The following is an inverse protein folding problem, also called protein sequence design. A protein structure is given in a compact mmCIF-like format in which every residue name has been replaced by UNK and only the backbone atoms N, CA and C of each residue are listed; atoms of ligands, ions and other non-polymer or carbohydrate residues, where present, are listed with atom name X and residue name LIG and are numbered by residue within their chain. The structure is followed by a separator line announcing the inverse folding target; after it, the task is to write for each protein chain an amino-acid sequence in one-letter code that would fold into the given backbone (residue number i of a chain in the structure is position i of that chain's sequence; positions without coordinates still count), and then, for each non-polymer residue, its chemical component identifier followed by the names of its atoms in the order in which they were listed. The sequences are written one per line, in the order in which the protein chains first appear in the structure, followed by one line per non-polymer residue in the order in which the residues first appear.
data_IF_714327286426
#
_entry.id   IF_714327286426
#
_cell.length_a   1.000
_cell.length_b   1.000
_cell.length_c   1.000
_cell.angle_alpha   90.00
_cell.angle_beta   90.00
_cell.angle_gamma   90.00
#
_symmetry.space_group_name_H-M   'P 1'
#
loop_
_entity.id
_entity.type
_entity.pdbx_description
1 polymer ?
#
# COMPACT_ATOMS: atom_id res chain seq x y z
N UNK A 1 0.42 -44.07 10.79
CA UNK A 1 0.56 -42.76 11.67
C UNK A 1 1.87 -42.01 11.46
N UNK A 2 3.18 -42.90 11.52
CA UNK A 2 4.71 -42.56 11.68
C UNK A 2 4.76 -41.76 10.47
N UNK A 3 4.59 -41.99 9.33
CA UNK A 3 5.03 -41.56 7.57
C UNK A 3 4.38 -40.04 7.96
N UNK A 4 2.98 -40.05 8.17
CA UNK A 4 2.19 -38.58 8.57
C UNK A 4 2.61 -37.73 9.38
N UNK A 5 3.28 -38.03 10.56
CA UNK A 5 4.08 -37.17 11.46
C UNK A 5 5.80 -36.65 10.97
N UNK A 6 6.24 -37.53 10.26
CA UNK A 6 7.47 -37.58 9.85
C UNK A 6 7.24 -36.05 8.37
N UNK A 7 6.31 -36.63 7.49
CA UNK A 7 5.80 -35.49 6.58
C UNK A 7 5.68 -34.25 7.05
N UNK A 8 4.54 -33.76 8.03
CA UNK A 8 4.51 -32.86 9.08
C UNK A 8 5.44 -32.24 9.85
N UNK A 9 6.73 -32.91 10.28
CA UNK A 9 7.97 -32.40 10.21
C UNK A 9 8.65 -31.34 9.23
N UNK A 10 8.62 -32.21 8.36
CA UNK A 10 9.60 -31.71 6.98
C UNK A 10 8.82 -30.33 6.87
N UNK A 11 7.81 -30.27 7.02
CA UNK A 11 6.89 -29.26 6.26
C UNK A 11 7.50 -27.81 7.22
N UNK A 12 6.79 -28.60 8.47
CA UNK A 12 7.45 -27.26 9.89
C UNK A 12 9.10 -26.87 9.48
N UNK A 13 10.10 -27.90 9.58
CA UNK A 13 11.42 -27.50 9.60
C UNK A 13 11.72 -26.60 7.92
N UNK A 14 10.99 -26.82 7.23
CA UNK A 14 11.46 -26.55 5.89
C UNK A 14 10.60 -24.79 5.80
N UNK A 15 9.41 -24.46 6.35
CA UNK A 15 9.04 -23.21 6.95
C UNK A 15 9.61 -22.53 8.07
N UNK A 16 10.27 -22.83 8.61
CA UNK A 16 11.19 -22.41 9.82
C UNK A 16 12.14 -21.76 9.19
N UNK A 17 13.07 -22.75 8.18
CA UNK A 17 14.34 -22.52 7.34
C UNK A 17 14.07 -21.60 6.86
N UNK A 18 12.92 -21.14 6.21
CA UNK A 18 12.60 -20.74 5.25
C UNK A 18 12.74 -18.78 5.39
N UNK A 19 11.78 -18.70 6.81
CA UNK A 19 11.46 -17.67 7.37
C UNK A 19 12.60 -17.29 8.15
N UNK A 20 13.53 -18.03 8.57
CA UNK A 20 14.81 -17.76 9.13
C UNK A 20 15.93 -17.13 7.91
N UNK A 21 15.29 -17.56 6.89
CA UNK A 21 16.64 -17.24 5.69
C UNK A 21 16.05 -15.87 5.19
N UNK A 22 14.62 -15.84 5.38
CA UNK A 22 14.23 -14.52 5.38
C UNK A 22 14.57 -13.25 6.25
N UNK A 23 14.16 -14.05 6.85
CA UNK A 23 14.76 -13.14 8.30
C UNK A 23 16.21 -12.34 8.56
N UNK A 24 17.17 -13.34 8.66
CA UNK A 24 18.51 -12.46 8.25
C UNK A 24 18.79 -12.17 6.98
N UNK A 25 18.41 -12.20 5.65
CA UNK A 25 18.33 -11.47 4.66
C UNK A 25 17.73 -9.90 4.97
N UNK A 26 16.93 -9.69 5.46
CA UNK A 26 16.46 -8.51 5.82
C UNK A 26 17.32 -7.66 6.46
N UNK A 27 17.63 -8.78 7.86
CA UNK A 27 18.60 -7.92 8.45
C UNK A 27 19.74 -7.31 7.89
N UNK A 28 20.53 -8.19 6.73
CA UNK A 28 21.48 -7.49 5.72
C UNK A 28 21.01 -5.96 4.76
N UNK A 29 20.13 -6.24 4.52
CA UNK A 29 19.59 -5.05 3.94
C UNK A 29 19.19 -3.77 4.52
N UNK A 30 19.02 -4.16 5.76
CA UNK A 30 18.51 -2.99 6.95
C UNK A 30 19.66 -2.91 7.35
N UNK A 31 20.79 -3.32 7.17
CA UNK A 31 22.32 -3.06 7.35
C UNK A 31 22.81 -2.01 6.51
N UNK A 32 22.81 -2.25 5.00
CA UNK A 32 23.46 -1.72 3.84
C UNK A 32 22.47 -0.58 4.00
N UNK A 33 21.12 -0.30 4.04
CA UNK A 33 20.69 0.58 3.75
C UNK A 33 20.92 1.36 5.09
N UNK A 34 21.17 1.66 6.08
CA UNK A 34 21.55 2.41 7.43
C UNK A 34 22.91 2.66 6.72
N UNK A 35 23.93 1.78 6.49
CA UNK A 35 25.21 2.61 5.95
C UNK A 35 25.07 3.75 4.75
N UNK A 36 24.17 3.48 3.40
CA UNK A 36 24.51 3.85 2.85
C UNK A 36 23.54 4.96 2.39
N UNK A 37 22.37 5.02 2.36
CA UNK A 37 21.40 5.50 2.78
C UNK A 37 20.79 6.68 3.52
N UNK A 38 20.91 6.40 5.03
CA UNK A 38 21.28 7.17 6.50
C UNK A 38 21.63 8.23 6.55
N UNK A 39 23.39 8.35 6.24
CA UNK A 39 24.02 9.29 6.56
C UNK A 39 23.34 10.62 5.34
N UNK A 40 23.43 10.40 4.27
CA UNK A 40 22.85 11.21 2.87
C UNK A 40 21.77 12.04 3.66
N UNK A 41 20.72 10.76 3.75
CA UNK A 41 19.08 11.21 4.09
C UNK A 41 19.53 11.75 5.81
N UNK A 42 20.47 11.78 6.31
CA UNK A 42 20.50 13.16 7.56
C UNK A 42 21.48 14.10 7.27
N UNK A 43 22.19 13.69 6.10
CA UNK A 43 22.79 15.16 5.54
C UNK A 43 22.07 16.33 5.35
N UNK A 44 21.05 15.49 4.17
CA UNK A 44 19.62 16.30 3.74
C UNK A 44 18.97 16.88 4.35
N UNK A 45 18.02 16.83 5.99
CA UNK A 45 17.72 17.32 6.57
C UNK A 45 18.07 18.68 6.59
N UNK A 46 19.36 19.19 6.79
CA UNK A 46 19.82 20.41 6.94
C UNK A 46 19.87 21.51 6.09
N UNK A 47 20.04 20.08 4.19
CA UNK A 47 20.18 20.69 3.40
C UNK A 47 19.21 20.46 2.66
N UNK A 48 17.78 20.62 2.41
CA UNK A 48 16.81 19.84 2.10
C UNK A 48 16.60 19.89 -0.16
N UNK A 49 17.42 20.74 -0.38
CA UNK A 49 17.15 21.05 -1.94
C UNK A 49 18.45 20.96 -2.06
N UNK A 50 19.44 20.17 -1.54
CA UNK A 50 21.00 20.27 -1.84
C UNK A 50 20.73 19.14 -3.46
N UNK A 51 20.98 19.69 -4.83
CA UNK A 51 20.81 18.64 -5.60
C UNK A 51 21.85 17.50 -5.45
N UNK A 52 23.98 17.88 -5.10
CA UNK A 52 24.74 17.34 -5.05
C UNK A 52 24.41 15.87 -4.15
N UNK A 53 23.48 16.13 -3.42
CA UNK A 53 22.69 15.21 -2.34
C UNK A 53 21.81 14.34 -2.33
N UNK A 54 21.12 14.89 -3.07
CA UNK A 54 20.17 13.90 -4.01
C UNK A 54 20.89 13.61 -5.44
N UNK A 55 21.65 13.72 -5.67
CA UNK A 55 22.44 12.75 -6.93
C UNK A 55 23.12 11.74 -5.79
N UNK A 56 23.59 12.10 -5.12
CA UNK A 56 24.58 10.59 -4.31
C UNK A 56 23.08 9.91 -3.74
N UNK A 57 22.44 10.40 -3.24
CA UNK A 57 21.10 9.54 -2.72
C UNK A 57 20.32 8.76 -3.94
N UNK A 58 20.51 8.85 -5.02
CA UNK A 58 20.17 8.24 -6.13
C UNK A 58 21.67 7.20 -6.85
N UNK A 59 22.80 7.49 -6.30
CA UNK A 59 23.83 7.11 -7.08
C UNK A 59 23.94 5.46 -5.72
N UNK A 60 23.60 5.71 -4.59
CA UNK A 60 23.96 5.06 -3.34
C UNK A 60 22.52 4.09 -3.33
N UNK A 61 21.12 4.54 -3.71
CA UNK A 61 19.96 3.73 -4.18
C UNK A 61 20.02 2.39 -5.01
N UNK A 62 21.14 3.27 -5.89
CA UNK A 62 21.51 2.28 -7.47
C UNK A 62 22.38 1.63 -6.86
N UNK A 63 23.14 1.47 -5.84
CA UNK A 63 24.14 0.33 -5.44
C UNK A 63 23.49 -0.62 -4.85
N UNK A 64 22.71 0.00 -3.84
CA UNK A 64 21.51 -1.06 -3.52
C UNK A 64 20.33 -2.24 -4.45
N UNK A 65 20.40 -1.73 -5.40
CA UNK A 65 20.01 -2.58 -6.42
C UNK A 65 20.58 -3.45 -6.88
N UNK A 66 22.14 -2.92 -7.36
CA UNK A 66 22.85 -3.91 -7.74
C UNK A 66 23.54 -5.06 -6.78
N UNK A 67 22.95 -4.84 -5.42
CA UNK A 67 23.25 -5.71 -4.52
C UNK A 67 21.83 -7.00 -4.17
N UNK A 68 20.72 -5.82 -4.10
CA UNK A 68 19.05 -6.62 -4.34
C UNK A 68 19.57 -7.59 -5.94
N UNK A 69 19.95 -7.49 -6.62
CA UNK A 69 20.08 -8.30 -7.59
C UNK A 69 21.23 -9.75 -7.20
N UNK A 70 21.98 -9.28 -6.41
CA UNK A 70 22.50 -10.86 -5.86
C UNK A 70 21.62 -11.86 -5.29
N UNK A 71 21.02 -11.10 -4.61
CA UNK A 71 19.50 -11.90 -3.39
C UNK A 71 18.22 -12.00 -4.46
N UNK A 72 18.52 -12.00 -6.27
CA UNK A 72 17.17 -12.62 -7.18
C UNK A 72 17.30 -13.52 -6.76
N UNK A 73 18.47 -14.80 -6.72
CA UNK A 73 17.86 -16.22 -6.78
C UNK A 73 17.36 -16.48 -5.58
N UNK A 74 17.15 -16.23 -4.59
CA UNK A 74 16.33 -16.13 -2.94
C UNK A 74 15.21 -15.81 -3.19
N UNK A 75 14.56 -14.91 -4.46
CA UNK A 75 13.28 -14.80 -4.63
C UNK A 75 12.85 -13.66 -3.20
N UNK A 76 13.91 -13.01 -2.93
CA UNK A 76 13.95 -11.72 -1.89
C UNK A 76 13.16 -10.26 -1.82
N UNK A 77 12.27 -10.45 -1.14
CA UNK A 77 10.88 -9.53 -1.38
C UNK A 77 11.48 -8.22 -0.57
N UNK A 78 12.28 -7.26 -1.61
CA UNK A 78 12.54 -5.81 -1.20
C UNK A 78 11.39 -4.81 -0.33
N UNK A 79 11.79 -4.78 1.23
CA UNK A 79 11.35 -3.79 2.13
C UNK A 79 12.36 -2.94 2.83
N UNK A 80 11.77 -1.51 2.55
CA UNK A 80 12.75 -0.32 3.16
C UNK A 80 12.64 -1.15 4.58
N UNK A 81 13.60 -0.24 5.44
CA UNK A 81 13.59 -0.51 6.61
C UNK A 81 12.63 0.86 7.25
N UNK A 82 12.09 0.26 8.47
CA UNK A 82 11.44 1.69 9.06
C UNK A 82 12.25 3.05 9.42
N UNK A 83 13.44 2.94 9.79
CA UNK A 83 14.73 4.02 9.92
C UNK A 83 14.85 4.59 8.42
N UNK A 84 14.98 3.87 7.39
CA UNK A 84 14.56 5.03 6.33
C UNK A 84 13.73 5.79 6.18
N UNK A 85 12.34 4.66 6.10
CA UNK A 85 10.85 5.51 6.14
C UNK A 85 10.54 6.25 6.72
N UNK A 86 11.14 6.17 8.34
CA UNK A 86 10.93 7.31 9.18
C UNK A 86 11.95 8.87 8.45
N UNK A 87 13.43 8.66 8.18
CA UNK A 87 14.28 9.78 7.87
C UNK A 87 13.44 10.77 6.61
N UNK A 88 12.81 9.88 5.31
CA UNK A 88 12.32 9.98 4.32
C UNK A 88 10.64 10.83 4.80
N UNK A 89 9.76 10.39 5.40
CA UNK A 89 8.90 10.66 6.01
C UNK A 89 8.33 12.26 6.93
N UNK A 90 10.16 12.31 7.78
CA UNK A 90 10.17 12.92 8.33
C UNK A 90 10.69 14.31 7.58
N UNK A 91 11.10 13.94 6.64
CA UNK A 91 11.45 15.15 5.41
C UNK A 91 10.65 15.61 4.66
N UNK A 92 9.90 14.80 4.28
CA UNK A 92 8.38 15.11 3.72
C UNK A 92 7.21 16.06 4.74
N UNK A 93 7.23 15.77 5.52
CA UNK A 93 6.28 16.22 6.58
C UNK A 93 6.78 18.06 6.99
N UNK A 94 8.35 17.78 6.75
CA UNK A 94 8.69 19.05 7.09
C UNK A 94 8.62 20.24 5.84
N UNK A 95 8.97 19.48 4.88
CA UNK A 95 8.59 20.34 3.26
C UNK A 95 8.03 19.98 2.34
N UNK A 96 6.71 19.45 2.59
CA UNK A 96 5.94 18.88 1.86
C UNK A 96 5.40 19.15 0.34
N UNK A 97 5.81 20.37 -0.09
CA UNK A 97 6.27 20.78 -1.53
C UNK A 97 7.30 20.38 -1.71
N UNK A 98 8.61 19.83 -1.13
CA UNK A 98 9.81 19.51 -1.97
C UNK A 98 9.64 18.70 -2.87
N UNK A 99 9.92 18.93 -4.23
CA UNK A 99 9.74 17.84 -5.44
C UNK A 99 10.90 16.67 -5.26
N UNK A 100 12.00 17.20 -4.87
CA UNK A 100 13.01 16.47 -4.58
C UNK A 100 12.63 15.43 -3.24
N UNK A 101 12.67 15.95 -2.25
CA UNK A 101 11.93 14.95 -1.35
C UNK A 101 10.96 13.96 -1.68
N UNK A 102 9.93 14.30 -2.37
CA UNK A 102 9.08 13.73 -3.07
C UNK A 102 9.42 12.32 -4.39
N UNK A 103 10.41 13.06 -4.77
CA UNK A 103 11.22 11.87 -5.77
C UNK A 103 12.30 11.16 -5.32
N UNK A 104 12.80 11.42 -3.68
CA UNK A 104 13.56 10.53 -3.57
C UNK A 104 12.77 9.29 -2.68
N UNK A 105 11.70 9.54 -2.06
CA UNK A 105 10.74 8.69 -1.68
C UNK A 105 10.35 7.56 -2.65
N UNK A 106 9.41 8.05 -3.59
CA UNK A 106 8.52 7.64 -4.70
C UNK A 106 9.75 6.85 -5.39
N UNK A 107 11.07 6.84 -5.55
CA UNK A 107 12.37 6.02 -6.06
C UNK A 107 12.39 4.86 -5.02
N UNK A 108 12.34 5.06 -3.83
CA UNK A 108 12.37 4.27 -2.63
C UNK A 108 11.44 3.13 -3.10
N UNK A 109 10.05 3.19 -3.13
CA UNK A 109 8.95 3.04 -2.87
C UNK A 109 8.64 2.09 -4.66
N UNK A 110 9.38 2.53 -5.46
CA UNK A 110 8.93 1.96 -6.57
C UNK A 110 10.52 0.82 -6.43
N UNK A 111 10.95 0.33 -5.69
CA UNK A 111 12.07 -0.93 -5.59
C UNK A 111 11.31 -1.31 -4.58
N UNK A 112 10.29 -1.10 -4.14
CA UNK A 112 10.05 -1.87 -2.77
C UNK A 112 8.66 -2.50 -3.63
N UNK A 113 9.08 -4.38 -2.97
CA UNK A 113 7.88 -5.46 -3.04
C UNK A 113 6.38 -5.10 -2.09
N UNK A 114 7.27 -4.35 -0.66
CA UNK A 114 6.07 -4.35 0.30
C UNK A 114 6.69 -3.24 1.31
N UNK A 115 5.63 -2.28 1.50
CA UNK A 115 5.81 -1.64 2.87
C UNK A 115 5.84 -2.12 4.31
N UNK A 116 6.69 -2.87 4.87
CA UNK A 116 6.00 -3.42 6.62
C UNK A 116 5.21 -2.12 7.32
N UNK A 117 3.73 -3.39 8.17
CA UNK A 117 3.37 -2.53 8.96
C UNK A 117 3.74 -1.16 9.33
N UNK A 118 5.07 -1.04 10.13
CA UNK A 118 5.53 0.20 11.13
C UNK A 118 5.53 1.44 9.54
N UNK A 119 5.92 0.77 8.56
CA UNK A 119 6.15 1.94 7.45
C UNK A 119 4.59 2.37 6.57
N UNK A 120 3.74 1.84 7.30
CA UNK A 120 2.37 1.80 6.63
C UNK A 120 1.75 2.82 7.57
N UNK A 121 2.13 2.22 9.08
CA UNK A 121 1.40 3.70 9.75
C UNK A 121 2.83 4.72 10.12
N UNK A 122 3.75 4.87 9.83
CA UNK A 122 4.48 6.30 9.59
C UNK A 122 3.68 6.99 8.12
N UNK A 123 3.45 5.91 7.25
CA UNK A 123 2.61 6.88 5.85
C UNK A 123 0.96 7.13 6.05
N UNK A 124 0.41 6.42 6.75
CA UNK A 124 -1.22 6.84 7.34
C UNK A 124 -0.66 8.49 8.19
N UNK A 125 0.21 8.57 8.82
CA UNK A 125 0.18 9.72 9.95
C UNK A 125 0.80 10.66 8.81
N UNK A 126 1.81 10.82 7.79
CA UNK A 126 2.25 11.48 7.05
C UNK A 126 0.89 12.15 6.16
N UNK A 127 -0.22 11.21 5.85
CA UNK A 127 -0.69 11.34 4.70
C UNK A 127 -2.04 12.22 5.20
N UNK A 128 -2.55 11.43 6.64
CA UNK A 128 -3.11 12.60 8.12
C UNK A 128 -2.72 13.81 7.77
N UNK A 129 -0.94 14.11 8.01
CA UNK A 129 -1.03 15.63 8.24
C UNK A 129 -0.91 16.42 6.88
N UNK A 130 -0.73 15.76 5.93
CA UNK A 130 -0.55 16.41 4.42
C UNK A 130 -1.76 16.12 3.27
N UNK A 131 -2.78 15.59 4.02
CA UNK A 131 -4.26 15.32 3.31
C UNK A 131 -4.55 16.10 2.08
N UNK A 132 -4.13 17.36 2.17
CA UNK A 132 -4.30 18.70 0.88
C UNK A 132 -3.46 18.58 -0.02
N UNK A 133 -2.50 18.15 0.63
CA UNK A 133 -0.98 17.82 -0.23
C UNK A 133 -1.33 16.71 -1.71
N UNK A 134 -1.34 17.38 -3.20
CA UNK A 134 -1.50 16.39 -4.06
C UNK A 134 -0.53 15.05 -4.05
N UNK A 135 0.71 15.64 -3.57
CA UNK A 135 1.56 14.62 -3.43
C UNK A 135 1.97 13.43 -2.38
N UNK A 136 1.00 14.12 -1.26
CA UNK A 136 1.31 12.90 -0.19
C UNK A 136 -0.12 12.25 -1.05
N UNK A 137 -0.80 12.11 -1.32
CA UNK A 137 -2.47 11.20 -1.89
C UNK A 137 -1.49 10.31 -2.97
N UNK A 138 -0.50 10.87 -3.68
CA UNK A 138 0.01 9.82 -5.01
C UNK A 138 1.29 9.33 -4.04
N UNK A 139 1.86 9.47 -2.68
CA UNK A 139 2.61 8.77 -2.42
C UNK A 139 2.03 7.35 -1.56
N UNK A 140 1.10 7.93 -0.57
CA UNK A 140 0.09 6.98 -0.77
C UNK A 140 -0.42 5.67 -2.10
N UNK A 141 -0.96 6.31 -2.50
CA UNK A 141 -1.56 5.66 -3.46
C UNK A 141 -0.35 4.38 -4.21
N UNK A 142 1.33 5.25 -4.17
CA UNK A 142 2.46 4.39 -4.75
C UNK A 142 2.45 3.25 -3.88
N UNK A 143 2.56 3.44 -2.55
CA UNK A 143 2.84 2.26 -1.80
C UNK A 143 1.49 1.23 -1.32
N UNK A 144 0.38 1.76 -2.11
CA UNK A 144 -0.94 0.57 -2.34
C UNK A 144 -0.52 -0.25 -3.78
N UNK A 145 0.20 0.58 -4.28
CA UNK A 145 0.31 -0.06 -5.90
C UNK A 145 1.44 -1.20 -5.23
N UNK A 146 2.55 -0.67 -4.97
CA UNK A 146 3.37 -1.80 -5.19
C UNK A 146 3.74 -3.03 -3.84
N UNK A 147 2.71 -2.81 -3.28
CA UNK A 147 2.22 -4.06 -1.61
C UNK A 147 1.83 -5.30 -2.30
N UNK A 148 2.48 -5.68 -1.94
CA UNK A 148 1.34 -7.40 -2.65
C UNK A 148 0.40 -7.94 -1.14
N UNK A 149 0.86 -7.56 -0.06
CA UNK A 149 -0.33 -7.74 0.74
C UNK A 149 -0.67 -6.70 1.47
N UNK A 150 -1.54 -6.40 2.50
CA UNK A 150 -2.04 -5.45 3.23
C UNK A 150 -2.42 -5.79 4.65
N UNK A 151 -2.37 -5.17 5.65
CA UNK A 151 -3.00 -5.60 7.03
C UNK A 151 -4.18 -4.67 6.83
N UNK A 152 -5.37 -4.84 7.63
CA UNK A 152 -6.70 -4.07 7.67
C UNK A 152 -6.77 -3.12 8.73
N UNK A 153 -5.00 -2.74 9.01
CA UNK A 153 -5.07 -1.37 9.99
C UNK A 153 -5.20 -0.17 8.54
N UNK A 154 -4.99 -1.18 7.27
CA UNK A 154 -4.85 0.38 6.14
C UNK A 154 -6.37 0.71 5.74
N UNK A 155 -8.01 -0.12 6.16
CA UNK A 155 -8.85 0.26 5.81
C UNK A 155 -9.30 1.43 6.55
N UNK A 156 -9.17 1.88 7.46
CA UNK A 156 -9.59 3.25 7.96
C UNK A 156 -9.02 4.23 6.92
N UNK A 157 -7.34 4.52 7.01
CA UNK A 157 -7.19 5.28 5.79
C UNK A 157 -7.80 5.46 4.22
N UNK A 158 -8.22 4.15 3.79
CA UNK A 158 -8.44 4.07 2.28
C UNK A 158 -10.29 4.53 2.52
N UNK A 159 -10.59 4.39 3.48
CA UNK A 159 -12.15 5.67 3.66
C UNK A 159 -12.13 6.56 3.75
N UNK A 160 -10.86 7.25 4.62
CA UNK A 160 -10.72 8.76 4.09
C UNK A 160 -9.78 8.87 3.03
N UNK A 161 -9.71 8.47 2.93
CA UNK A 161 -9.25 9.08 0.95
C UNK A 161 -9.89 9.10 0.29
N UNK A 162 -10.61 7.89 0.60
CA UNK A 162 -12.49 8.43 -0.56
C UNK A 162 -12.96 9.27 -0.40
N UNK A 163 -13.28 9.51 1.05
CA UNK A 163 -14.22 10.86 1.67
C UNK A 163 -13.83 12.06 1.24
N UNK A 164 -12.65 12.55 0.79
CA UNK A 164 -11.99 13.52 0.42
C UNK A 164 -11.80 13.64 -1.34
N UNK A 165 -11.95 12.56 -1.95
CA UNK A 165 -12.26 12.65 -3.42
C UNK A 165 -13.15 11.76 -3.55
N UNK A 166 -14.14 11.75 -3.77
CA UNK A 166 -15.06 10.56 -3.91
C UNK A 166 -16.02 10.63 -5.00
N UNK A 167 -15.44 11.29 -5.98
CA UNK A 167 -15.69 11.33 -7.35
C UNK A 167 -14.73 10.88 -8.17
N UNK A 168 -13.31 10.94 -7.68
CA UNK A 168 -12.05 10.87 -8.28
C UNK A 168 -11.84 9.25 -8.36
N UNK A 169 -11.78 8.55 -9.82
CA UNK A 169 -11.69 7.58 -10.47
C UNK A 169 -9.77 6.84 -9.95
N UNK A 170 -9.11 7.66 -10.34
CA UNK A 170 -8.02 7.41 -9.56
C UNK A 170 -8.00 7.06 -7.79
N UNK A 171 -8.71 7.92 -7.14
CA UNK A 171 -8.64 7.47 -5.97
C UNK A 171 -9.86 6.09 -5.49
N UNK A 172 -10.82 6.07 -6.49
CA UNK A 172 -11.38 4.49 -6.38
C UNK A 172 -10.89 3.00 -6.48
N UNK A 173 -9.70 3.73 -8.02
CA UNK A 173 -9.14 2.65 -8.30
C UNK A 173 -8.28 2.15 -7.35
N UNK A 174 -7.31 3.14 -6.27
CA UNK A 174 -6.57 3.20 -5.18
C UNK A 174 -7.27 1.85 -4.08
N UNK A 175 -8.50 2.30 -3.95
CA UNK A 175 -9.43 2.00 -3.07
C UNK A 175 -9.60 0.61 -3.15
N UNK A 176 -10.33 -0.09 -4.45
CA UNK A 176 -10.25 -0.85 -4.82
C UNK A 176 -9.19 -1.76 -4.70
N UNK A 177 -8.15 -1.50 -5.09
CA UNK A 177 -6.44 -2.40 -5.39
C UNK A 177 -6.33 -2.97 -3.62
N UNK A 178 -6.70 -1.21 -3.17
CA UNK A 178 -5.97 -1.73 -1.66
C UNK A 178 -6.82 -2.75 -1.01
N UNK A 179 -7.85 -2.95 -1.08
CA UNK A 179 -9.04 -3.82 -0.72
C UNK A 179 -9.08 -5.22 -1.08
N UNK A 180 -8.54 -5.27 -2.20
CA UNK A 180 -8.45 -6.71 -2.75
C UNK A 180 -7.26 -7.42 -1.95
N UNK A 181 -6.09 -6.54 -1.41
CA UNK A 181 -4.51 -7.17 -0.81
C UNK A 181 -4.64 -6.79 0.77
N UNK A 182 -5.53 -6.92 1.15
CA UNK A 182 -6.50 -7.14 2.37
C UNK A 182 -6.38 -8.78 2.62
N UNK A 183 -5.36 -9.17 3.66
CA UNK A 183 -5.69 -10.54 3.62
C UNK A 183 -6.35 -11.26 4.65
N UNK A 184 -6.90 -10.62 5.35
CA UNK A 184 -8.22 -10.42 6.06
C UNK A 184 -9.23 -9.66 6.04
N UNK A 185 -10.09 -9.66 5.11
CA UNK A 185 -10.93 -8.47 4.20
C UNK A 185 -11.91 -10.06 4.76
N UNK A 186 -12.96 -9.69 6.24
CA UNK A 186 -14.23 -10.41 6.34
C UNK A 186 -15.11 -9.78 5.97
N UNK A 187 -16.60 -10.26 6.16
CA UNK A 187 -17.68 -9.70 5.32
C UNK A 187 -18.16 -8.30 6.15
N UNK A 188 -17.68 -8.21 7.35
CA UNK A 188 -17.81 -6.77 7.98
C UNK A 188 -17.00 -5.90 6.71
N UNK A 189 -15.88 -6.09 6.50
CA UNK A 189 -15.28 -4.82 5.86
C UNK A 189 -15.76 -4.65 4.82
N UNK A 190 -16.41 -5.43 4.17
CA UNK A 190 -16.65 -5.34 2.33
C UNK A 190 -18.26 -4.97 2.46
N UNK A 191 -18.65 -5.08 3.56
CA UNK A 191 -20.42 -4.44 3.53
C UNK A 191 -20.12 -3.05 4.07
N UNK A 192 -19.59 -2.99 4.90
CA UNK A 192 -18.23 -1.27 5.03
C UNK A 192 -18.09 -0.19 3.98
N UNK A 193 -17.16 -1.39 3.09
CA UNK A 193 -16.98 -0.22 2.11
C UNK A 193 -18.25 -0.20 1.14
N UNK A 194 -19.16 -0.89 1.08
CA UNK A 194 -20.10 -1.34 -0.14
C UNK A 194 -21.03 -0.38 0.62
N UNK A 195 -21.63 0.10 1.87
CA UNK A 195 -22.24 0.76 2.11
C UNK A 195 -21.78 2.30 1.69
N UNK A 196 -20.38 2.75 1.88
CA UNK A 196 -19.58 3.96 1.79
C UNK A 196 -19.82 4.31 -0.13
N UNK A 197 -19.75 3.15 -0.27
CA UNK A 197 -19.91 3.60 -2.15
C UNK A 197 -20.83 3.51 -1.95
N UNK A 198 -22.17 3.34 -1.72
CA UNK A 198 -23.73 3.59 -2.02
C UNK A 198 -23.94 4.90 -1.43
N UNK A 199 -23.23 5.60 -0.24
CA UNK A 199 -23.72 6.83 0.31
C UNK A 199 -22.72 7.84 -0.52
N UNK A 200 -21.47 7.60 -0.96
CA UNK A 200 -20.86 8.58 -2.00
C UNK A 200 -22.26 8.81 -3.63
N UNK A 201 -22.62 7.48 -3.79
CA UNK A 201 -23.20 7.54 -4.87
C UNK A 201 -24.41 8.36 -4.49
N UNK A 202 -24.85 8.42 -3.29
CA UNK A 202 -26.35 9.06 -3.00
C UNK A 202 -26.32 10.48 -3.34
N UNK A 203 -24.65 11.17 -2.22
CA UNK A 203 -24.24 12.65 -2.71
C UNK A 203 -23.90 12.90 -3.72
N UNK A 204 -24.14 11.93 -5.39
CA UNK A 204 -23.28 12.43 -6.21
C UNK A 204 -23.75 11.77 -7.46
N UNK A 205 -25.56 11.27 -7.48
CA UNK A 205 -26.21 10.40 -7.94
C UNK A 205 -26.08 10.74 -9.41
N UNK A 206 -25.85 11.63 -10.18
CA UNK A 206 -25.55 11.88 -11.99
C UNK A 206 -24.24 11.54 -11.84
N UNK A 207 -23.19 11.88 -10.95
CA UNK A 207 -21.69 11.09 -11.12
C UNK A 207 -21.35 9.82 -12.07
N UNK A 208 -21.34 9.32 -13.04
CA UNK A 208 -20.71 8.10 -13.89
C UNK A 208 -19.07 7.44 -12.64
N UNK A 209 -18.61 7.90 -12.89
CA UNK A 209 -17.14 7.33 -11.70
C UNK A 209 -18.34 6.81 -10.50
N UNK A 210 -18.99 7.81 -9.72
CA UNK A 210 -19.71 7.08 -8.65
C UNK A 210 -20.51 5.64 -8.91
N UNK A 211 -21.26 5.67 -9.99
CA UNK A 211 -21.87 4.76 -10.67
C UNK A 211 -21.07 3.46 -10.87
N UNK A 212 -19.72 3.82 -11.39
CA UNK A 212 -18.90 2.48 -11.55
C UNK A 212 -17.85 2.30 -10.50
N UNK A 213 -17.85 2.95 -9.60
CA UNK A 213 -17.11 2.90 -8.48
C UNK A 213 -18.28 2.35 -7.44
N UNK A 214 -19.79 1.86 -7.47
CA UNK A 214 -20.73 1.33 -6.78
C UNK A 214 -20.38 -0.31 -7.12
N UNK A 215 -20.23 -0.35 -8.55
CA UNK A 215 -20.33 -1.68 -9.13
C UNK A 215 -19.31 -2.31 -8.94
N UNK A 216 -18.03 -1.60 -8.96
CA UNK A 216 -17.04 -2.24 -8.68
C UNK A 216 -16.63 -3.02 -7.07
N UNK A 217 -17.11 -2.16 -6.36
CA UNK A 217 -17.24 -2.50 -4.72
C UNK A 217 -18.27 -3.66 -4.86
N UNK A 218 -20.14 -3.08 -4.93
CA UNK A 218 -20.45 -4.23 -4.96
C UNK A 218 -20.32 -6.08 -5.22
N UNK A 219 -19.39 -5.92 -6.62
CA UNK A 219 -18.68 -6.98 -7.17
C UNK A 219 -17.81 -7.93 -5.89
N UNK A 220 -16.89 -6.87 -5.21
CA UNK A 220 -15.87 -7.30 -4.75
C UNK A 220 -16.46 -7.80 -3.77
N UNK A 221 -17.69 -7.27 -2.58
CA UNK A 221 -18.38 -7.39 -1.42
C UNK A 221 -19.43 -8.72 -1.71
N UNK A 222 -20.05 -9.03 -3.05
CA UNK A 222 -20.97 -10.19 -3.30
C UNK A 222 -20.00 -11.39 -3.33
N UNK A 223 -18.42 -11.17 -3.89
CA UNK A 223 -17.68 -11.85 -4.24
C UNK A 223 -17.33 -12.63 -2.91
N UNK A 224 -16.82 -11.99 -2.34
CA UNK A 224 -16.29 -12.26 -0.56
C UNK A 224 -17.48 -12.86 0.00
N UNK A 225 -19.05 -12.22 0.02
CA UNK A 225 -19.95 -13.00 0.82
C UNK A 225 -20.41 -14.25 0.18
N UNK A 226 -20.31 -14.65 -0.88
CA UNK A 226 -19.87 -16.11 -1.64
C UNK A 226 -18.53 -16.95 -1.41
N UNK A 227 -17.69 -16.33 -0.97
CA UNK A 227 -16.28 -16.98 -1.28
C UNK A 227 -16.31 -17.35 -2.91
N UNK A 228 -16.86 -16.55 -3.91
CA UNK A 228 -16.94 -17.40 -4.94
C UNK A 228 -17.49 -16.82 -6.38
N UNK A 229 -17.90 -16.64 -7.17
CA UNK A 229 -18.40 -15.70 -8.56
C UNK A 229 -19.45 -15.39 -8.29
N UNK A 230 -19.17 -13.75 -8.43
CA UNK A 230 -20.26 -12.83 -8.38
C UNK A 230 -21.40 -13.42 -9.30
N UNK A 231 -23.14 -13.74 -9.23
CA UNK A 231 -24.03 -13.97 -9.75
C UNK A 231 -25.03 -12.99 -10.60
N UNK A 232 -25.43 -13.08 -11.41
CA UNK A 232 -26.37 -12.27 -12.20
C UNK A 232 -27.38 -11.57 -10.76
N UNK A 233 -27.50 -12.19 -9.93
CA UNK A 233 -28.42 -11.79 -9.16
C UNK A 233 -28.11 -11.03 -8.45
N UNK A 234 -26.84 -10.88 -8.15
CA UNK A 234 -25.93 -9.53 -7.36
C UNK A 234 -25.56 -8.81 -8.19
N UNK A 235 -25.32 -9.01 -9.22
CA UNK A 235 -25.53 -7.62 -10.44
C UNK A 235 -26.95 -6.71 -10.60
N UNK A 236 -28.01 -7.68 -10.19
CA UNK A 236 -29.25 -6.98 -10.86
C UNK A 236 -29.48 -6.14 -8.92
N UNK A 237 -29.25 -7.00 -8.00
CA UNK A 237 -29.02 -5.91 -7.01
C UNK A 237 -28.11 -4.94 -6.74
N UNK A 238 -26.96 -4.76 -6.96
CA UNK A 238 -26.43 -3.89 -6.88
C UNK A 238 -26.95 -2.56 -8.30
N UNK A 239 -27.85 -2.89 -9.62
CA UNK A 239 -27.60 -2.23 -10.53
C UNK A 239 -28.93 -1.36 -9.75
N UNK A 240 -29.82 -2.46 -9.09
CA UNK A 240 -31.25 -1.88 -8.13
C UNK A 240 -30.77 -0.83 -7.36
N UNK A 241 -29.90 -1.24 -6.20
CA UNK A 241 -28.98 -0.10 -5.35
C UNK A 241 -28.86 1.20 -5.87
N UNK A 242 -28.18 1.33 -7.18
CA UNK A 242 -27.40 1.95 -7.79
C UNK A 242 -29.22 2.93 -8.64
N UNK A 243 -29.91 1.91 -9.09
CA UNK A 243 -30.89 2.76 -9.87
C UNK A 243 -31.93 3.52 -8.47
N UNK A 244 -32.15 3.37 -7.83
CA UNK A 244 -32.48 3.68 -6.25
C UNK A 244 -31.77 5.30 -6.18
N UNK A 245 -30.55 5.18 -5.45
CA UNK A 245 -30.17 6.23 -5.61
C UNK A 245 -29.75 7.31 -6.35
N UNK A 246 -29.79 6.80 -7.94
CA UNK A 246 -29.50 7.96 -9.16
C UNK A 246 -31.01 8.63 -9.30
N UNK A 247 -32.08 8.13 -8.60
CA UNK A 247 -33.16 8.69 -9.41
C UNK A 247 -33.86 9.60 -8.43
N UNK A 248 -32.62 10.49 -7.38
CA UNK A 248 -32.84 11.32 -6.09
C UNK A 248 -32.03 12.66 -6.85
#
# INVERSE_FOLDING_TARGET
MEIVLVFFGCIFFAIIYVVLVQFTQGKEINKIENEQLKPVLENLYNNPKCVSQHKEFLVKLKGIDLKLDKFKESKLVYSPSENILKLLIKHLDKYPIDTLAHERFMNLVDRANQINEPGFKLLIQHLERNFDHPSANERFAQCINNSQFLTVVIFEPLLKYLDKYPTDPLVHKVFIQGVNKIILSGNNLSGRAYTKSLEILEKNSNNINAKKFVLDVGRWHFGKLRSGKVTIYDEQAIQNDIAVRSSQ
#
